data_IF_260898068726
#
_entry.id   IF_260898068726
#
_cell.length_a   1.000
_cell.length_b   1.000
_cell.length_c   1.000
_cell.angle_alpha   90.00
_cell.angle_beta   90.00
_cell.angle_gamma   90.00
#
_symmetry.space_group_name_H-M   'P 1'
#
loop_
_entity.id
_entity.type
_entity.pdbx_description
1 polymer ?
#
# COMPACT_ATOMS: atom_id res chain seq x y z
N UNK A 1 15.10 -44.29 -12.58
CA UNK A 1 14.35 -45.05 -11.48
C UNK A 1 13.71 -44.09 -10.78
N UNK A 2 12.22 -43.61 -11.32
CA UNK A 2 11.56 -43.13 -10.54
C UNK A 2 11.66 -42.62 -8.77
N UNK A 3 11.79 -41.49 -8.46
CA UNK A 3 11.89 -41.06 -6.39
C UNK A 3 10.46 -41.89 -6.17
N UNK A 4 9.45 -41.75 -6.97
CA UNK A 4 8.26 -41.78 -6.56
C UNK A 4 8.48 -43.43 -5.92
N UNK A 5 9.03 -44.08 -6.61
CA UNK A 5 9.02 -45.70 -6.66
C UNK A 5 10.14 -46.26 -5.23
N UNK A 6 11.07 -45.36 -5.09
CA UNK A 6 11.99 -45.52 -3.97
C UNK A 6 11.25 -44.70 -2.42
N UNK A 7 10.59 -43.82 -2.44
CA UNK A 7 9.92 -43.35 -1.28
C UNK A 7 8.26 -43.53 -1.21
N UNK A 8 8.08 -44.83 -1.68
CA UNK A 8 6.52 -44.93 -1.12
C UNK A 8 6.46 -45.30 0.35
N UNK A 9 5.57 -44.86 0.94
CA UNK A 9 5.52 -44.43 2.29
C UNK A 9 4.32 -46.30 2.24
N UNK A 10 3.87 -46.38 1.57
CA UNK A 10 2.94 -47.57 1.70
C UNK A 10 3.09 -49.31 2.39
N UNK A 11 4.87 -49.81 2.05
CA UNK A 11 4.76 -50.65 2.71
C UNK A 11 5.12 -50.51 4.14
N UNK A 12 6.04 -48.87 3.99
CA UNK A 12 6.18 -48.96 6.16
C UNK A 12 4.76 -48.90 6.88
N UNK A 13 4.01 -48.36 5.82
CA UNK A 13 2.20 -48.20 6.74
C UNK A 13 1.83 -49.27 6.68
N UNK A 14 1.98 -50.42 6.26
CA UNK A 14 1.18 -51.99 5.98
C UNK A 14 1.72 -52.41 6.83
N UNK A 15 3.16 -52.29 7.05
CA UNK A 15 4.26 -53.17 8.47
C UNK A 15 3.67 -52.45 9.82
N UNK A 16 3.55 -51.50 10.02
CA UNK A 16 3.29 -50.77 11.24
C UNK A 16 1.54 -50.98 11.58
N UNK A 17 0.69 -51.59 10.36
CA UNK A 17 -0.37 -51.79 10.57
C UNK A 17 -0.41 -53.47 11.13
N UNK A 18 0.48 -54.19 11.13
CA UNK A 18 0.56 -55.65 10.87
C UNK A 18 1.52 -55.82 12.26
N UNK A 19 2.36 -54.89 12.96
CA UNK A 19 2.50 -54.91 14.04
C UNK A 19 1.76 -54.58 14.97
N UNK A 20 0.68 -53.25 14.82
CA UNK A 20 -0.29 -52.73 16.29
C UNK A 20 -1.34 -54.15 16.27
N UNK A 21 -1.58 -54.55 15.12
CA UNK A 21 -2.44 -55.60 14.99
C UNK A 21 -2.24 -57.42 15.97
N UNK A 22 -1.13 -57.13 16.07
CA UNK A 22 -0.64 -58.62 16.92
C UNK A 22 -0.92 -58.16 18.34
N UNK A 23 -1.77 -59.64 19.06
CA UNK A 23 -2.23 -59.26 20.28
C UNK A 23 -0.88 -59.17 21.85
N UNK A 24 -0.35 -58.06 21.42
CA UNK A 24 0.51 -57.64 23.05
C UNK A 24 -0.48 -56.85 23.84
N UNK A 25 0.14 -57.02 25.66
CA UNK A 25 -0.03 -56.74 26.19
C UNK A 25 -0.43 -55.39 26.45
N UNK A 26 0.46 -54.38 25.83
CA UNK A 26 0.65 -52.85 25.84
C UNK A 26 -0.10 -52.03 24.24
N UNK A 27 -0.04 -52.94 23.46
CA UNK A 27 -0.38 -52.36 22.44
C UNK A 27 -0.83 -50.86 22.29
N UNK A 28 -2.01 -50.73 22.75
CA UNK A 28 -2.73 -49.44 23.28
C UNK A 28 -2.12 -48.28 24.07
N UNK A 29 -1.18 -48.68 25.08
CA UNK A 29 -0.56 -47.47 25.64
C UNK A 29 0.52 -47.33 25.39
N UNK A 30 1.47 -47.94 24.09
CA UNK A 30 2.91 -47.43 23.31
C UNK A 30 2.00 -46.30 21.98
N UNK A 31 0.98 -47.10 21.74
CA UNK A 31 0.45 -45.77 20.39
C UNK A 31 -0.36 -44.66 21.05
N UNK A 32 -0.98 -44.66 22.16
CA UNK A 32 -1.28 -43.49 22.75
C UNK A 32 -0.40 -42.48 23.46
N UNK A 33 0.75 -43.27 23.57
CA UNK A 33 2.36 -42.48 24.45
C UNK A 33 2.81 -41.39 23.44
N UNK A 34 2.96 -42.72 22.07
CA UNK A 34 3.78 -42.18 20.56
C UNK A 34 3.04 -40.74 20.68
N UNK A 35 1.77 -40.75 20.24
CA UNK A 35 0.53 -39.60 20.16
C UNK A 35 1.01 -38.59 20.72
N UNK A 36 1.15 -38.44 22.07
CA UNK A 36 1.14 -37.35 23.16
C UNK A 36 2.08 -36.44 22.71
N UNK A 37 3.16 -36.47 22.04
CA UNK A 37 3.72 -35.15 21.61
C UNK A 37 3.17 -34.33 20.58
N UNK A 38 2.37 -35.60 19.13
CA UNK A 38 1.70 -34.33 18.46
C UNK A 38 0.54 -33.91 18.86
N UNK A 39 -0.51 -34.56 19.62
CA UNK A 39 -1.17 -33.95 20.62
C UNK A 39 -1.18 -32.77 20.85
N UNK A 40 -0.41 -32.52 21.95
CA UNK A 40 0.99 -31.78 22.74
C UNK A 40 1.40 -30.18 21.71
N UNK A 41 1.78 -30.53 20.61
CA UNK A 41 2.16 -29.33 19.68
C UNK A 41 1.08 -29.01 19.27
N UNK A 42 -0.31 -29.86 18.42
CA UNK A 42 -1.59 -29.15 18.18
C UNK A 42 -2.33 -28.46 18.95
N UNK A 43 -2.50 -28.83 19.99
CA UNK A 43 -3.08 -28.28 21.51
C UNK A 43 -2.32 -26.72 22.04
N UNK A 44 -1.16 -26.61 21.88
CA UNK A 44 -0.38 -25.29 21.73
C UNK A 44 -0.92 -24.67 20.20
N UNK A 45 -0.56 -25.20 19.26
CA UNK A 45 -0.97 -24.26 17.93
C UNK A 45 -2.01 -24.16 18.04
N UNK A 46 -3.48 -24.83 18.55
CA UNK A 46 -4.72 -24.06 18.51
C UNK A 46 -4.95 -23.09 19.56
N UNK A 47 -3.90 -22.84 20.48
CA UNK A 47 -4.55 -21.95 21.92
C UNK A 47 -4.79 -20.44 21.20
N UNK A 48 -4.06 -20.35 20.12
CA UNK A 48 -3.88 -18.96 19.62
C UNK A 48 -3.87 -18.20 18.57
N UNK A 49 -4.93 -17.74 17.76
CA UNK A 49 -5.51 -16.76 17.08
C UNK A 49 -6.66 -15.68 16.80
N UNK A 50 -6.32 -14.96 17.99
CA UNK A 50 -7.05 -13.76 18.18
C UNK A 50 -6.03 -12.47 17.33
N UNK A 51 -7.00 -12.34 16.02
CA UNK A 51 -6.27 -11.24 15.40
C UNK A 51 -6.93 -10.15 16.62
N UNK A 52 -6.21 -9.47 16.76
CA UNK A 52 -6.63 -8.54 18.07
C UNK A 52 -6.90 -7.14 16.55
N UNK A 53 -7.87 -6.78 16.90
CA UNK A 53 -8.76 -5.12 16.80
C UNK A 53 -7.10 -4.61 16.70
N UNK A 54 -6.91 -3.62 15.29
CA UNK A 54 -6.00 -2.78 15.59
C UNK A 54 -6.50 -1.72 17.05
N UNK A 55 -5.73 -1.46 17.99
CA UNK A 55 -6.18 -0.67 18.83
C UNK A 55 -6.27 0.48 18.25
N UNK A 56 -6.83 1.55 17.92
CA UNK A 56 -6.75 3.05 17.52
C UNK A 56 -6.05 3.62 18.00
N UNK A 57 -4.77 4.72 17.27
CA UNK A 57 -3.60 5.23 18.21
C UNK A 57 -4.15 6.63 18.45
N UNK A 58 -3.97 6.62 19.49
CA UNK A 58 -4.43 8.06 20.54
C UNK A 58 -4.25 9.10 19.69
N UNK A 59 -4.67 9.84 19.35
CA UNK A 59 -4.37 11.50 18.25
C UNK A 59 -4.48 12.55 19.51
N UNK A 60 -2.50 13.08 19.53
CA UNK A 60 -2.98 14.27 20.31
C UNK A 60 -2.88 15.25 19.31
N UNK A 61 -4.01 16.41 19.28
CA UNK A 61 -4.01 17.43 18.35
C UNK A 61 -3.08 18.92 19.31
N UNK A 62 -2.50 19.10 18.23
CA UNK A 62 -1.44 20.79 19.11
C UNK A 62 -2.29 21.52 18.16
N UNK A 63 -2.81 22.28 18.73
CA UNK A 63 -3.55 23.86 18.23
C UNK A 63 -2.68 25.07 18.38
N UNK A 64 -2.92 25.81 17.25
CA UNK A 64 -2.00 26.67 17.72
C UNK A 64 -3.04 28.14 17.36
N UNK A 65 -3.87 27.88 17.16
CA UNK A 65 -5.30 28.99 16.78
C UNK A 65 -5.97 28.70 18.19
N UNK A 66 -7.08 29.97 18.11
CA UNK A 66 -7.89 30.02 19.53
C UNK A 66 -8.57 29.62 18.71
N UNK A 67 -9.70 28.40 19.90
CA UNK A 67 -10.42 27.38 19.69
C UNK A 67 -11.91 28.31 19.39
N UNK A 68 -12.27 29.21 19.67
CA UNK A 68 -13.37 30.40 20.35
C UNK A 68 -13.19 31.40 18.95
N UNK A 69 -12.19 31.17 17.83
CA UNK A 69 -12.33 32.39 16.59
C UNK A 69 -13.74 32.59 16.08
N UNK A 70 -13.84 33.55 15.76
CA UNK A 70 -15.00 34.08 14.75
C UNK A 70 -14.62 34.11 13.32
N UNK A 71 -15.88 33.07 12.32
CA UNK A 71 -15.70 33.09 11.22
C UNK A 71 -14.88 34.06 10.55
N UNK A 72 -15.88 35.43 10.96
CA UNK A 72 -15.07 36.86 10.61
C UNK A 72 -13.67 37.08 10.74
N UNK A 73 -13.09 36.83 12.14
CA UNK A 73 -11.43 36.73 11.98
C UNK A 73 -10.63 35.58 11.04
N UNK A 74 -11.45 34.68 10.74
CA UNK A 74 -11.06 33.58 10.19
C UNK A 74 -10.75 33.76 8.88
N UNK A 75 -11.90 34.85 8.44
CA UNK A 75 -11.88 35.03 6.96
C UNK A 75 -11.09 36.11 6.81
N UNK A 76 -10.92 37.23 7.50
CA UNK A 76 -10.12 38.28 7.56
C UNK A 76 -8.39 37.62 7.56
N UNK A 77 -8.44 36.67 8.30
CA UNK A 77 -6.82 36.00 8.53
C UNK A 77 -6.66 35.39 7.07
N UNK A 78 -7.27 34.60 6.42
CA UNK A 78 -7.32 34.20 5.09
C UNK A 78 -6.83 35.17 4.08
N UNK A 79 -7.68 36.31 3.94
CA UNK A 79 -7.79 36.77 2.99
C UNK A 79 -6.20 38.00 3.13
N UNK A 80 -5.92 38.27 4.12
CA UNK A 80 -4.39 38.64 4.49
C UNK A 80 -3.32 37.60 3.58
N UNK A 81 -3.62 36.39 4.26
CA UNK A 81 -2.67 34.71 4.66
C UNK A 81 -2.66 35.18 2.85
N UNK A 82 -3.48 35.25 1.75
CA UNK A 82 -3.66 34.89 0.52
C UNK A 82 -3.54 35.77 -0.32
N UNK A 83 -3.55 37.09 0.04
CA UNK A 83 -2.73 38.43 -0.72
C UNK A 83 -0.85 38.23 -0.91
N UNK A 84 -0.27 37.79 0.98
CA UNK A 84 0.99 37.77 0.67
C UNK A 84 1.44 36.33 0.02
N UNK A 85 0.47 34.89 0.22
CA UNK A 85 0.62 34.36 -1.09
C UNK A 85 0.54 34.56 -2.45
N UNK A 86 0.22 35.27 -2.79
CA UNK A 86 -0.28 35.67 -4.14
C UNK A 86 1.00 36.83 -4.75
N UNK A 87 1.48 37.97 -3.52
CA UNK A 87 2.90 38.54 -3.94
C UNK A 87 3.94 37.66 -3.86
N UNK A 88 3.87 36.48 -3.09
CA UNK A 88 5.69 35.98 -3.38
C UNK A 88 5.04 34.89 -4.24
N UNK A 89 3.92 34.44 -4.44
CA UNK A 89 3.95 33.43 -6.12
C UNK A 89 4.64 34.47 -6.85
N UNK A 90 3.91 35.50 -7.17
CA UNK A 90 3.86 36.41 -8.33
C UNK A 90 5.84 36.98 -8.35
N UNK A 91 6.52 36.81 -7.22
CA UNK A 91 8.07 37.16 -7.15
C UNK A 91 8.51 35.96 -7.35
N UNK A 92 8.33 34.85 -7.01
CA UNK A 92 8.98 33.20 -7.00
C UNK A 92 8.45 33.03 -9.01
N UNK A 93 7.55 33.28 -9.59
CA UNK A 93 7.02 32.97 -11.19
C UNK A 93 8.21 34.16 -11.98
N UNK A 94 8.30 35.35 -11.45
CA UNK A 94 9.19 36.35 -12.05
C UNK A 94 10.67 36.28 -11.89
N UNK A 95 11.19 35.35 -10.60
CA UNK A 95 12.89 34.64 -10.61
C UNK A 95 13.05 33.32 -11.83
N UNK A 96 11.31 32.26 -11.66
CA UNK A 96 11.69 31.21 -12.74
C UNK A 96 11.88 31.68 -13.93
N UNK A 97 11.37 33.08 -14.31
CA UNK A 97 11.39 33.07 -15.79
C UNK A 97 12.35 33.68 -15.97
N UNK A 98 13.22 34.72 -15.30
CA UNK A 98 14.46 34.84 -15.38
C UNK A 98 15.61 33.84 -15.53
N UNK A 99 15.14 32.57 -14.55
CA UNK A 99 16.05 31.64 -14.50
C UNK A 99 16.40 30.67 -15.60
N UNK A 100 14.77 30.83 -16.26
CA UNK A 100 15.02 30.11 -17.58
C UNK A 100 15.82 30.66 -18.41
N UNK A 101 15.53 32.27 -18.66
CA UNK A 101 15.94 32.86 -19.53
C UNK A 101 17.43 32.80 -19.30
N UNK A 102 17.77 32.71 -18.44
CA UNK A 102 19.39 32.82 -18.24
C UNK A 102 20.14 31.40 -18.19
N UNK A 103 19.37 30.37 -18.24
CA UNK A 103 19.90 29.23 -18.60
C UNK A 103 19.91 28.94 -20.36
N UNK A 104 18.68 29.27 -20.81
CA UNK A 104 18.57 29.38 -22.11
C UNK A 104 19.53 30.38 -22.79
N UNK A 105 19.97 31.26 -22.38
CA UNK A 105 21.01 32.15 -22.81
C UNK A 105 22.30 31.84 -22.50
N UNK A 106 22.75 30.83 -21.28
CA UNK A 106 23.95 30.12 -21.15
C UNK A 106 24.21 28.94 -22.23
N UNK A 107 23.26 28.39 -22.43
CA UNK A 107 23.40 27.03 -23.52
C UNK A 107 23.18 27.33 -24.99
N UNK A 108 22.64 28.43 -25.31
CA UNK A 108 23.14 29.07 -26.54
C UNK A 108 24.73 29.66 -26.29
N UNK A 109 25.52 30.26 -25.61
CA UNK A 109 26.53 30.85 -25.34
C UNK A 109 27.20 29.53 -25.43
N UNK A 110 27.34 28.33 -24.99
CA UNK A 110 27.76 27.41 -25.17
C UNK A 110 27.61 26.76 -26.17
N UNK A 111 27.20 26.83 -26.63
CA UNK A 111 27.09 26.29 -28.40
C UNK A 111 26.05 25.18 -28.58
N UNK A 112 25.13 25.14 -27.50
CA UNK A 112 24.31 24.28 -27.13
C UNK A 112 22.57 24.53 -28.41
N UNK A 113 22.22 23.84 -29.20
CA UNK A 113 21.05 24.21 -29.85
C UNK A 113 19.95 24.23 -28.78
N UNK A 114 19.70 25.11 -28.13
CA UNK A 114 18.44 24.94 -27.19
C UNK A 114 16.43 24.92 -27.91
N UNK A 115 16.46 25.23 -29.00
CA UNK A 115 15.73 25.28 -29.50
C UNK A 115 15.09 23.49 -29.88
N UNK A 116 15.94 23.02 -30.41
CA UNK A 116 15.72 21.65 -30.94
C UNK A 116 15.53 20.71 -29.50
N UNK A 117 16.48 20.99 -28.34
CA UNK A 117 16.56 20.51 -27.19
C UNK A 117 14.60 20.93 -26.31
N UNK A 118 13.97 21.73 -26.66
CA UNK A 118 12.87 22.79 -26.18
C UNK A 118 11.57 21.77 -26.79
N UNK A 119 11.69 21.89 -28.47
CA UNK A 119 10.77 20.64 -29.51
C UNK A 119 10.96 19.25 -28.82
N UNK A 120 12.56 18.52 -28.33
CA UNK A 120 12.28 17.35 -27.96
C UNK A 120 11.50 16.91 -26.36
N UNK A 121 12.65 17.82 -25.77
CA UNK A 121 11.13 18.33 -24.38
C UNK A 121 9.84 18.35 -24.16
N UNK A 122 9.06 19.40 -25.08
CA UNK A 122 8.04 19.33 -25.12
C UNK A 122 7.24 17.91 -25.70
N UNK A 123 8.22 17.30 -27.03
CA UNK A 123 7.44 15.65 -27.54
C UNK A 123 7.68 14.99 -26.54
N UNK A 124 8.41 14.62 -25.33
CA UNK A 124 8.45 14.06 -24.37
C UNK A 124 7.28 13.97 -23.33
N UNK A 125 7.33 15.37 -23.05
CA UNK A 125 6.52 15.47 -21.86
C UNK A 125 4.81 15.37 -22.35
N UNK A 126 4.40 15.69 -23.41
CA UNK A 126 3.19 15.11 -23.79
C UNK A 126 3.26 13.77 -24.29
N UNK A 127 4.21 12.89 -24.53
CA UNK A 127 4.04 11.52 -24.43
C UNK A 127 3.62 11.18 -23.10
N UNK A 128 4.48 11.57 -21.82
CA UNK A 128 4.44 11.22 -20.48
C UNK A 128 3.06 11.83 -19.82
N UNK A 129 2.26 13.06 -19.94
CA UNK A 129 1.17 13.64 -20.05
C UNK A 129 0.25 11.77 -20.52
N UNK A 130 -0.07 12.06 -21.83
CA UNK A 130 -0.89 10.69 -22.33
C UNK A 130 -0.69 9.67 -21.47
N UNK A 131 0.17 9.41 -21.30
CA UNK A 131 1.30 7.88 -20.56
C UNK A 131 0.36 8.01 -18.96
N UNK A 132 0.59 9.29 -18.28
CA UNK A 132 0.31 9.21 -16.64
C UNK A 132 -1.37 9.18 -17.05
N UNK A 133 -2.15 10.33 -17.58
CA UNK A 133 -3.72 10.29 -17.98
C UNK A 133 -4.13 8.48 -18.30
N UNK A 134 -3.37 7.66 -18.91
CA UNK A 134 -3.41 6.49 -19.36
C UNK A 134 -3.29 5.68 -18.15
N UNK A 135 -2.44 5.42 -17.46
CA UNK A 135 -2.52 5.49 -16.13
C UNK A 135 -3.36 5.50 -14.74
N UNK A 136 -3.46 6.77 -14.96
CA UNK A 136 -4.80 7.76 -13.64
C UNK A 136 -5.71 6.73 -14.12
N UNK A 137 -6.23 6.50 -15.68
CA UNK A 137 -7.66 5.81 -15.72
C UNK A 137 -7.74 4.50 -15.77
N UNK A 138 -6.40 3.75 -15.39
CA UNK A 138 -5.87 2.27 -15.18
C UNK A 138 -6.51 1.99 -13.53
N UNK A 139 -5.50 3.17 -13.21
CA UNK A 139 -5.85 2.99 -10.99
C UNK A 139 -7.28 3.04 -10.75
N UNK A 140 -7.60 4.40 -11.64
CA UNK A 140 -9.79 4.43 -10.94
C UNK A 140 -10.20 3.23 -11.64
N UNK A 141 -10.08 3.10 -12.75
CA UNK A 141 -10.74 1.78 -13.14
C UNK A 141 -10.73 0.34 -12.14
N UNK A 142 -9.33 0.20 -11.92
CA UNK A 142 -9.11 -0.72 -11.09
C UNK A 142 -9.65 -0.86 -9.46
N UNK A 143 -9.31 0.63 -8.83
CA UNK A 143 -9.97 0.83 -7.71
C UNK A 143 -11.14 0.67 -7.92
N UNK A 144 -12.18 0.61 -8.42
CA UNK A 144 -13.03 0.59 -8.14
C UNK A 144 -13.91 -0.52 -7.41
N UNK A 145 -13.69 -1.48 -6.20
CA UNK A 145 -13.84 -1.85 -5.91
C UNK A 145 -15.52 -1.97 -5.52
N UNK A 146 -16.21 -3.60 -6.43
CA UNK A 146 -17.33 -4.15 -6.69
C UNK A 146 -18.14 -3.80 -5.59
N UNK A 147 -18.99 -2.79 -5.55
CA UNK A 147 -19.52 -2.56 -4.32
C UNK A 147 -19.76 -1.14 -4.05
N UNK A 148 -19.15 -0.32 -3.97
CA UNK A 148 -19.08 1.58 -3.82
C UNK A 148 -20.03 2.07 -4.75
N UNK A 149 -20.26 1.63 -5.85
CA UNK A 149 -21.73 2.45 -6.97
C UNK A 149 -22.58 2.00 -5.99
N UNK A 150 -22.51 0.84 -5.59
CA UNK A 150 -24.20 0.02 -4.54
C UNK A 150 -24.60 0.79 -3.07
N UNK A 151 -23.48 1.90 -2.35
CA UNK A 151 -23.69 2.38 -1.09
C UNK A 151 -23.85 3.46 -1.59
N UNK A 152 -23.56 4.61 -2.66
CA UNK A 152 -24.57 5.37 -2.94
C UNK A 152 -25.49 5.51 -2.98
N UNK A 153 -26.46 4.36 -3.82
CA UNK A 153 -27.66 4.43 -3.85
C UNK A 153 -28.92 4.14 -2.93
N UNK A 154 -28.16 3.40 -1.55
CA UNK A 154 -28.86 2.91 -0.31
C UNK A 154 -28.36 4.19 0.54
N UNK A 155 -27.80 5.30 0.39
CA UNK A 155 -27.87 6.34 1.53
C UNK A 155 -28.54 7.58 1.11
N UNK A 156 -29.55 7.26 0.24
CA UNK A 156 -30.71 8.56 -0.21
C UNK A 156 -32.07 8.37 0.71
N UNK A 157 -32.07 7.48 1.41
CA UNK A 157 -33.59 7.00 1.76
C UNK A 157 -33.12 6.66 3.58
N UNK A 158 -33.09 7.78 4.29
CA UNK A 158 -33.21 7.62 6.00
C UNK A 158 -33.46 9.46 6.20
#
# INVERSE_FOLDING_TARGET
MSILKRFNPAPGTADLWEYIKQPQEYRWLIVAVSCLPVIVILMWASSESRIAPLDRPSVTYITTLDENRTDEEILASNIENQRVQDERRAQIEAIEERKREMYRALGAASGMNVEAMEEQAAAERAREEVAREALRREVLENRVVPGAADAAVRGGDQ
#
